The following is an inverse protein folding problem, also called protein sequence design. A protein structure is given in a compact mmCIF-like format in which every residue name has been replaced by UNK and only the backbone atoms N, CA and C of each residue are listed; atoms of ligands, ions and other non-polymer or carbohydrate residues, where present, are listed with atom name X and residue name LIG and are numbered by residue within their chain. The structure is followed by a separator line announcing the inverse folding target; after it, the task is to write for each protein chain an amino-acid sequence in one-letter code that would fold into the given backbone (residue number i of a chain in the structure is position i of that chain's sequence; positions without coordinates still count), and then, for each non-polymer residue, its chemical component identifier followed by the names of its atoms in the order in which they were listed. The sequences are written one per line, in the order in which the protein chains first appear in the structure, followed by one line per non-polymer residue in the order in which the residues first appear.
data_IF_273350368259
#
_entry.id   IF_273350368259
#
_cell.length_a   1.000
_cell.length_b   1.000
_cell.length_c   1.000
_cell.angle_alpha   90.00
_cell.angle_beta   90.00
_cell.angle_gamma   90.00
#
_symmetry.space_group_name_H-M   'P 1'
#
loop_
_entity.id
_entity.type
_entity.pdbx_description
1 polymer ?
#
# COMPACT_ATOMS: atom_id res chain seq x y z
N UNK A 1 16.36 -14.55 43.43
CA UNK A 1 17.03 -13.28 43.35
C UNK A 1 15.62 -12.40 43.20
N UNK A 2 15.19 -12.09 43.78
CA UNK A 2 14.00 -11.05 43.19
C UNK A 2 13.95 -10.15 42.89
N UNK A 3 13.39 -10.39 41.17
CA UNK A 3 13.68 -9.05 40.48
C UNK A 3 13.44 -7.73 40.99
N UNK A 4 13.74 -6.91 41.01
CA UNK A 4 13.80 -4.62 41.88
C UNK A 4 12.95 -5.19 40.82
N UNK A 5 11.93 -3.76 41.23
CA UNK A 5 10.86 -2.98 40.03
C UNK A 5 11.69 -2.37 39.03
N UNK A 6 12.80 -1.71 39.19
CA UNK A 6 13.99 -1.45 38.56
C UNK A 6 14.00 -1.93 37.41
N UNK A 7 14.64 -3.65 37.66
CA UNK A 7 14.59 -4.22 36.47
C UNK A 7 13.38 -4.42 35.90
N UNK A 8 11.94 -4.71 36.54
CA UNK A 8 10.89 -5.01 35.50
C UNK A 8 10.23 -4.04 34.53
N UNK A 9 11.00 -3.00 35.01
CA UNK A 9 10.71 -1.69 33.65
C UNK A 9 11.53 -1.99 32.72
N UNK A 10 13.12 -2.21 32.73
CA UNK A 10 13.41 -2.60 31.72
C UNK A 10 13.24 -3.48 30.77
N UNK A 11 12.54 -4.55 31.03
CA UNK A 11 12.02 -5.89 30.35
C UNK A 11 11.02 -5.41 29.94
N UNK A 12 9.83 -4.73 30.16
CA UNK A 12 8.67 -4.14 29.85
C UNK A 12 8.88 -3.11 28.55
N UNK A 13 9.58 -2.61 28.83
CA UNK A 13 10.25 -1.30 28.24
C UNK A 13 9.77 -1.43 26.44
N UNK A 14 10.35 -2.97 25.68
CA UNK A 14 9.91 -2.99 24.64
C UNK A 14 8.81 -2.80 24.12
N UNK A 15 7.83 -3.96 25.14
CA UNK A 15 6.45 -3.71 25.06
C UNK A 15 5.70 -2.59 24.90
N UNK A 16 6.03 -1.59 26.08
CA UNK A 16 5.56 -0.61 26.10
C UNK A 16 5.81 0.56 24.79
N UNK A 17 6.76 0.53 24.23
CA UNK A 17 7.07 1.72 23.32
C UNK A 17 6.36 0.91 22.15
N UNK A 18 6.51 -0.49 21.81
CA UNK A 18 5.50 -1.29 21.30
C UNK A 18 3.85 -0.64 21.03
N UNK A 19 3.09 -1.48 22.17
CA UNK A 19 2.14 -0.43 22.34
C UNK A 19 1.92 1.05 22.05
N UNK A 20 3.11 1.81 22.24
CA UNK A 20 2.82 3.79 22.09
C UNK A 20 2.79 4.02 20.86
N UNK A 21 3.99 2.93 20.14
CA UNK A 21 4.02 3.16 18.86
C UNK A 21 2.78 2.75 17.45
N UNK A 22 2.28 1.82 18.22
CA UNK A 22 0.83 1.34 17.39
C UNK A 22 0.29 1.74 17.78
N UNK A 23 -0.32 2.74 18.97
CA UNK A 23 -1.59 3.59 19.40
C UNK A 23 -1.18 4.76 18.79
N UNK A 24 0.21 5.14 19.03
CA UNK A 24 0.20 6.72 18.61
C UNK A 24 -0.17 6.47 16.60
N UNK A 25 0.59 5.84 16.22
CA UNK A 25 0.08 5.27 14.52
C UNK A 25 -1.44 5.07 14.14
N UNK A 26 -2.07 4.54 15.20
CA UNK A 26 -3.23 4.39 14.68
C UNK A 26 -4.11 5.50 15.02
N UNK A 27 -3.20 6.83 16.30
CA UNK A 27 -4.46 8.02 16.51
C UNK A 27 -4.09 8.63 15.09
N UNK A 28 -2.80 8.78 14.54
CA UNK A 28 -2.13 9.52 13.65
C UNK A 28 -3.43 9.29 12.36
N UNK A 29 -3.64 7.86 12.19
CA UNK A 29 -4.11 7.26 11.11
C UNK A 29 -5.30 7.76 10.96
N UNK A 30 -6.50 7.51 11.95
CA UNK A 30 -7.40 8.63 12.14
C UNK A 30 -7.43 9.58 11.57
N UNK A 31 -7.00 10.53 12.44
CA UNK A 31 -6.45 11.79 12.32
C UNK A 31 -6.90 12.25 10.87
N UNK A 32 -5.59 11.33 10.30
CA UNK A 32 -5.76 11.72 8.47
C UNK A 32 -6.54 11.15 7.74
N UNK A 33 -7.45 10.34 8.45
CA UNK A 33 -8.72 9.59 7.59
C UNK A 33 -9.61 10.23 6.55
N UNK A 34 -9.80 11.67 6.27
CA UNK A 34 -10.89 12.29 5.97
C UNK A 34 -12.06 11.70 4.85
N UNK A 35 -11.69 10.78 4.00
CA UNK A 35 -12.59 9.87 3.60
C UNK A 35 -12.13 8.42 2.90
N UNK A 36 -11.03 8.28 3.75
CA UNK A 36 -10.41 6.75 3.15
C UNK A 36 -10.35 5.69 4.02
N UNK A 37 -12.08 5.16 3.90
CA UNK A 37 -11.77 3.82 4.71
C UNK A 37 -10.90 2.79 5.05
N UNK A 38 -9.69 2.51 4.28
CA UNK A 38 -8.66 1.60 4.55
C UNK A 38 -7.94 2.72 5.11
N UNK A 39 -7.72 3.93 5.62
CA UNK A 39 -6.97 4.26 6.76
C UNK A 39 -7.95 3.99 7.98
N UNK A 40 -9.08 4.26 8.29
CA UNK A 40 -9.96 3.53 9.45
C UNK A 40 -9.42 1.92 9.85
N UNK A 41 -9.71 1.17 8.65
CA UNK A 41 -9.30 0.05 9.17
C UNK A 41 -8.00 -0.43 9.54
N UNK A 42 -6.73 0.18 8.94
CA UNK A 42 -5.59 0.29 9.35
C UNK A 42 -5.47 0.51 10.61
N UNK A 43 -6.05 1.87 10.89
CA UNK A 43 -6.09 2.44 12.51
C UNK A 43 -6.35 1.31 13.23
N UNK A 44 -7.97 1.03 12.97
CA UNK A 44 -8.26 -0.35 14.14
C UNK A 44 -7.17 -1.36 14.06
N UNK A 45 -6.71 -2.16 13.11
CA UNK A 45 -5.48 -2.90 13.21
C UNK A 45 -4.41 -2.31 13.90
N UNK A 46 -4.27 -1.20 14.01
CA UNK A 46 -2.89 -0.70 15.36
C UNK A 46 -3.59 -0.63 16.11
N UNK A 47 -4.56 -0.34 16.77
CA UNK A 47 -5.59 -0.71 18.34
C UNK A 47 -5.48 -2.05 18.49
N UNK A 48 -5.84 -2.69 17.67
CA UNK A 48 -5.57 -4.73 17.68
C UNK A 48 -4.42 -4.57 18.25
N UNK A 49 -3.48 -4.29 17.61
CA UNK A 49 -1.91 -4.76 18.04
C UNK A 49 -1.86 -4.00 19.88
N UNK A 50 -2.35 -2.91 19.64
CA UNK A 50 -2.08 -2.21 21.13
C UNK A 50 -2.62 -3.02 22.01
N UNK A 51 -3.92 -3.35 21.99
CA UNK A 51 -4.87 -4.30 23.12
C UNK A 51 -3.87 -5.38 23.04
N UNK A 52 -3.35 -6.04 21.90
CA UNK A 52 -2.73 -7.38 22.20
C UNK A 52 -1.74 -7.20 23.34
N UNK A 53 -0.94 -6.17 23.35
CA UNK A 53 0.49 -5.72 24.13
C UNK A 53 0.21 -5.53 24.72
N UNK A 54 -0.67 -4.87 25.22
CA UNK A 54 -1.18 -4.40 26.72
C UNK A 54 -1.92 -6.01 27.81
N UNK A 55 -2.47 -6.43 27.23
CA UNK A 55 -2.85 -7.84 27.59
C UNK A 55 -2.09 -8.61 27.74
N UNK A 56 -0.74 -8.56 26.85
CA UNK A 56 0.53 -9.71 27.06
C UNK A 56 1.12 -9.05 27.74
N UNK A 57 1.25 -7.76 28.33
CA UNK A 57 2.09 -7.23 29.34
C UNK A 57 1.23 -7.66 30.89
N UNK A 58 0.19 -7.79 30.67
CA UNK A 58 -0.17 -8.09 32.18
C UNK A 58 -0.24 -9.86 32.30
N UNK A 59 -0.49 -10.68 31.30
CA UNK A 59 0.07 -11.76 31.67
C UNK A 59 1.87 -11.66 31.98
N UNK A 60 2.38 -11.31 31.56
CA UNK A 60 3.68 -11.54 31.83
C UNK A 60 3.93 -11.18 33.49
N UNK A 61 3.49 -10.21 33.93
CA UNK A 61 3.51 -9.43 35.22
C UNK A 61 2.30 -10.43 36.27
N UNK A 62 1.64 -11.35 35.89
CA UNK A 62 0.75 -11.78 36.42
C UNK A 62 1.29 -12.84 37.48
N UNK A 63 0.68 -12.91 38.65
CA UNK A 63 2.13 -13.78 39.91
C UNK A 63 1.37 -15.33 39.88
N UNK A 64 0.42 -15.68 39.42
CA UNK A 64 -0.12 -17.30 38.87
C UNK A 64 -0.81 -17.52 37.96
N UNK A 65 -0.89 -18.81 37.84
CA UNK A 65 -1.62 -19.97 36.75
C UNK A 65 -2.62 -18.94 36.56
N UNK A 66 -3.64 -19.14 37.42
CA UNK A 66 -5.15 -18.89 37.15
C UNK A 66 -5.35 -17.53 36.81
N UNK A 67 -4.35 -16.13 37.24
CA UNK A 67 -4.59 -15.01 37.04
C UNK A 67 -3.73 -14.91 35.29
N UNK A 68 -2.99 -15.85 34.85
CA UNK A 68 -1.73 -15.70 33.85
C UNK A 68 -3.11 -16.19 32.49
N UNK A 69 -3.52 -17.25 32.87
CA UNK A 69 -4.57 -18.21 31.82
C UNK A 69 -5.70 -16.94 31.27
N UNK A 70 -6.36 -15.94 32.79
CA UNK A 70 -7.53 -15.03 32.12
C UNK A 70 -6.75 -14.19 31.85
N UNK A 71 -5.79 -13.38 31.42
CA UNK A 71 -5.18 -12.37 30.40
C UNK A 71 -4.15 -13.08 29.56
N UNK A 72 -4.47 -14.38 28.70
CA UNK A 72 -3.72 -15.19 27.90
C UNK A 72 -5.77 -15.08 26.83
N UNK A 73 -6.56 -15.77 27.78
CA UNK A 73 -8.28 -16.01 27.27
C UNK A 73 -8.34 -14.64 26.76
N UNK A 74 -8.10 -13.57 27.23
CA UNK A 74 -8.67 -12.07 27.03
C UNK A 74 -7.73 -11.47 25.81
N UNK A 75 -6.66 -12.09 25.76
CA UNK A 75 -5.61 -12.15 24.60
C UNK A 75 -6.21 -12.57 23.05
N UNK A 76 -7.24 -13.26 23.00
CA UNK A 76 -7.43 -13.40 22.01
C UNK A 76 -8.60 -12.92 21.16
N UNK A 77 -8.83 -12.03 21.88
CA UNK A 77 -10.29 -11.12 21.73
C UNK A 77 -9.47 -9.58 20.63
N UNK A 78 -8.63 -9.05 20.46
CA UNK A 78 -7.82 -8.56 20.10
C UNK A 78 -6.97 -9.25 18.42
N UNK A 79 -6.44 -10.79 19.14
CA UNK A 79 -5.80 -10.91 17.99
C UNK A 79 -6.91 -11.77 16.98
N UNK A 80 -8.19 -11.91 17.30
CA UNK A 80 -9.40 -11.97 15.92
C UNK A 80 -10.04 -10.61 15.61
N UNK A 81 -9.89 -9.68 16.19
CA UNK A 81 -10.09 -8.51 15.72
C UNK A 81 -8.91 -7.93 15.36
N UNK A 82 -7.87 -8.08 15.33
CA UNK A 82 -6.61 -7.83 14.09
C UNK A 82 -6.92 -8.64 12.80
N UNK A 83 -7.19 -9.67 12.85
CA UNK A 83 -7.72 -10.93 11.35
C UNK A 83 -8.84 -9.96 10.80
N UNK A 84 -9.93 -9.20 11.54
CA UNK A 84 -10.86 -8.56 10.98
C UNK A 84 -10.66 -7.07 10.20
N UNK A 85 -9.53 -6.56 11.07
CA UNK A 85 -9.86 -5.34 10.69
C UNK A 85 -8.22 -5.68 9.60
N UNK A 86 -7.45 -6.53 9.56
CA UNK A 86 -7.07 -6.77 8.42
C UNK A 86 -7.43 -6.89 7.59
N UNK A 87 -8.41 -7.71 7.26
CA UNK A 87 -9.24 -7.82 5.71
C UNK A 87 -10.07 -7.08 5.74
N UNK A 88 -11.25 -6.38 6.31
CA UNK A 88 -11.37 -4.99 6.11
C UNK A 88 -10.58 -3.77 5.53
N UNK A 89 -9.34 -3.77 5.91
CA UNK A 89 -8.34 -3.54 5.22
C UNK A 89 -7.97 -3.53 3.88
N UNK A 90 -7.46 -5.14 3.84
CA UNK A 90 -7.59 -5.90 2.10
C UNK A 90 -8.64 -4.96 1.37
N UNK A 91 -9.89 -5.16 1.94
CA UNK A 91 -11.03 -4.89 0.97
C UNK A 91 -11.38 -3.49 1.14
N UNK A 92 -11.35 -2.67 1.78
CA UNK A 92 -11.15 -1.03 1.78
C UNK A 92 -9.65 -0.67 0.46
N UNK A 93 -8.92 -1.58 0.55
CA UNK A 93 -7.57 -0.94 -0.15
C UNK A 93 -7.54 -1.50 -1.36
N UNK A 94 -7.96 -2.55 -1.88
CA UNK A 94 -7.94 -3.25 -2.91
C UNK A 94 -9.16 -3.33 -3.85
N UNK A 95 -10.21 -1.89 -3.23
CA UNK A 95 -11.72 -1.66 -3.59
C UNK A 95 -12.39 -3.16 -3.91
N UNK A 96 -12.21 -4.55 -3.65
CA UNK A 96 -12.68 -5.52 -3.93
C UNK A 96 -13.96 -5.92 -3.16
N UNK A 97 -15.34 -6.92 -3.52
CA UNK A 97 -16.30 -6.51 -2.69
C UNK A 97 -16.91 -8.46 -2.56
N UNK A 98 -16.95 -8.63 -1.86
CA UNK A 98 -17.87 -9.85 -1.75
C UNK A 98 -19.19 -9.38 -1.53
N UNK A 99 -19.98 -10.55 -2.27
CA UNK A 99 -21.91 -10.34 -2.93
C UNK A 99 -21.99 -12.09 -2.59
N UNK A 100 -23.01 -11.90 -0.79
CA UNK A 100 -23.39 -10.99 -0.68
C UNK A 100 -22.61 -10.37 0.64
N UNK A 101 -22.65 -8.88 0.80
CA UNK A 101 -22.19 -8.47 1.43
C UNK A 101 -21.90 -9.22 3.16
N UNK A 102 -22.87 -9.83 3.74
CA UNK A 102 -22.72 -10.16 5.05
C UNK A 102 -21.97 -11.35 4.47
N UNK A 103 -21.25 -12.48 4.05
CA UNK A 103 -20.50 -13.16 3.58
C UNK A 103 -19.19 -12.63 4.32
N UNK A 104 -18.79 -11.95 4.28
CA UNK A 104 -17.11 -11.37 4.75
C UNK A 104 -17.41 -11.00 6.00
N UNK A 105 -18.63 -10.80 7.17
CA UNK A 105 -19.22 -11.14 8.47
C UNK A 105 -19.10 -12.53 8.96
N UNK A 106 -19.49 -13.39 8.06
CA UNK A 106 -20.09 -15.01 8.19
C UNK A 106 -18.23 -15.62 8.04
N UNK A 107 -17.25 -15.01 7.55
CA UNK A 107 -16.16 -15.55 7.82
C UNK A 107 -15.38 -15.14 9.29
N UNK A 108 -15.81 -14.90 10.08
CA UNK A 108 -15.63 -14.60 11.39
C UNK A 108 -16.64 -15.10 12.12
N UNK A 109 -17.37 -15.63 11.81
CA UNK A 109 -18.21 -16.58 12.80
C UNK A 109 -17.78 -17.69 13.43
N UNK A 110 -16.52 -18.77 12.80
CA UNK A 110 -16.00 -19.46 13.27
C UNK A 110 -14.80 -18.69 14.61
N UNK A 111 -14.44 -17.50 13.95
CA UNK A 111 -13.47 -16.74 15.77
C UNK A 111 -13.54 -16.95 16.72
N UNK A 112 -16.02 -15.98 16.45
CA UNK A 112 -16.61 -15.96 17.60
C UNK A 112 -16.88 -17.17 18.67
N UNK A 113 -17.10 -18.07 17.40
CA UNK A 113 -17.48 -19.63 18.05
C UNK A 113 -16.16 -19.64 19.11
N UNK A 114 -14.80 -19.49 18.65
CA UNK A 114 -13.60 -20.04 19.28
C UNK A 114 -13.39 -18.80 20.33
N UNK A 115 -13.78 -17.66 20.68
CA UNK A 115 -13.55 -17.35 21.57
C UNK A 115 -14.78 -17.35 22.47
N UNK A 116 -16.25 -17.73 22.67
CA UNK A 116 -17.13 -18.40 23.35
C UNK A 116 -16.11 -19.97 24.17
N UNK A 117 -15.68 -20.99 23.44
CA UNK A 117 -15.07 -21.69 23.50
C UNK A 117 -13.94 -21.51 24.33
N UNK A 118 -13.08 -20.46 24.38
CA UNK A 118 -12.18 -19.84 25.37
C UNK A 118 -12.96 -19.41 26.57
N UNK A 119 -13.56 -19.07 26.69
CA UNK A 119 -14.51 -18.24 27.61
C UNK A 119 -15.37 -19.43 28.54
N UNK A 120 -15.80 -20.75 28.05
CA UNK A 120 -16.81 -21.99 28.55
C UNK A 120 -15.78 -22.51 28.72
N UNK A 121 -13.87 -22.56 28.71
CA UNK A 121 -13.15 -23.70 28.32
C UNK A 121 -13.16 -24.63 30.30
N UNK A 122 -13.79 -23.66 31.17
CA UNK A 122 -13.69 -24.65 32.31
C UNK A 122 -14.75 -25.74 32.49
N UNK A 123 -15.72 -25.39 31.85
CA UNK A 123 -16.88 -26.69 31.73
C UNK A 123 -16.08 -27.56 30.46
N UNK A 124 -14.99 -27.90 29.98
CA UNK A 124 -14.93 -29.04 28.48
C UNK A 124 -13.38 -28.78 28.77
N UNK A 125 -12.39 -27.78 28.84
CA UNK A 125 -10.93 -28.35 28.85
C UNK A 125 -10.55 -28.66 27.71
N UNK A 126 -11.23 -28.12 26.59
CA UNK A 126 -10.51 -28.02 25.30
C UNK A 126 -9.57 -27.22 24.48
N UNK A 127 -9.19 -26.17 25.32
CA UNK A 127 -8.07 -25.03 25.15
C UNK A 127 -7.13 -25.19 26.19
N UNK A 128 -7.46 -25.09 27.35
CA UNK A 128 -6.56 -25.05 28.32
C UNK A 128 -6.14 -26.63 28.74
N UNK A 129 -5.20 -27.39 28.11
CA UNK A 129 -5.25 -28.70 28.85
C UNK A 129 -3.72 -28.68 29.67
N UNK A 130 -3.35 -29.04 30.48
CA UNK A 130 -2.03 -29.38 30.95
C UNK A 130 -1.02 -28.26 31.29
N UNK A 131 -1.38 -27.01 31.84
CA UNK A 131 -0.82 -25.76 32.09
C UNK A 131 -0.22 -25.34 32.99
N UNK A 132 1.16 -25.52 32.73
CA UNK A 132 1.77 -24.99 34.03
C UNK A 132 3.00 -23.59 33.53
N UNK A 133 4.08 -23.11 34.72
CA UNK A 133 4.78 -22.14 34.15
C UNK A 133 6.09 -22.85 33.89
N UNK A 134 6.75 -22.33 33.06
CA UNK A 134 7.89 -22.44 32.71
C UNK A 134 8.88 -21.67 33.54
N UNK A 135 9.62 -21.69 34.21
CA UNK A 135 10.57 -20.80 35.08
C UNK A 135 11.54 -20.10 33.84
N UNK A 136 11.06 -18.88 33.28
CA UNK A 136 11.66 -18.01 32.21
C UNK A 136 11.85 -16.43 33.08
N UNK A 137 13.10 -16.53 33.34
CA UNK A 137 13.63 -15.07 33.78
C UNK A 137 13.32 -13.99 32.97
N UNK A 138 13.06 -13.05 32.73
CA UNK A 138 12.23 -12.26 34.44
C UNK A 138 10.66 -12.53 34.44
N UNK A 139 10.09 -12.83 33.46
CA UNK A 139 8.65 -13.75 34.16
C UNK A 139 8.70 -14.89 33.69
N UNK A 140 8.08 -15.35 34.41
CA UNK A 140 7.39 -17.19 34.26
C UNK A 140 6.55 -17.10 33.02
N UNK A 141 6.82 -18.18 32.12
CA UNK A 141 6.37 -18.10 30.64
C UNK A 141 5.08 -19.19 30.77
N UNK A 142 3.74 -18.43 30.81
CA UNK A 142 2.93 -19.78 30.62
C UNK A 142 2.88 -20.63 29.38
N UNK A 143 2.59 -22.26 29.87
CA UNK A 143 2.73 -23.10 28.74
C UNK A 143 1.85 -24.01 29.03
N UNK A 144 1.46 -24.29 27.19
CA UNK A 144 -0.04 -25.60 27.35
C UNK A 144 0.61 -26.05 25.58
N UNK A 145 0.27 -27.37 25.69
CA UNK A 145 0.18 -27.88 24.45
C UNK A 145 -1.02 -27.20 23.79
N UNK A 146 -1.05 -26.91 22.26
CA UNK A 146 -1.50 -26.46 21.52
C UNK A 146 -2.47 -27.48 21.47
N UNK A 147 -3.78 -27.81 21.37
CA UNK A 147 -5.07 -28.77 21.17
C UNK A 147 -5.25 -28.20 19.69
N UNK A 148 -6.24 -29.56 19.38
CA UNK A 148 -6.08 -29.56 17.81
C UNK A 148 -7.00 -28.46 17.65
N UNK A 149 -8.42 -28.39 18.75
CA UNK A 149 -9.37 -27.05 18.76
C UNK A 149 -8.26 -25.62 18.37
N UNK A 150 -7.25 -25.37 19.42
CA UNK A 150 -6.49 -24.22 18.79
C UNK A 150 -5.64 -24.25 17.15
N UNK A 151 -4.99 -25.70 16.73
CA UNK A 151 -4.65 -25.95 16.11
C UNK A 151 -5.73 -25.44 14.57
N UNK A 152 -6.56 -25.67 14.51
CA UNK A 152 -7.85 -25.63 13.77
C UNK A 152 -7.93 -23.68 13.70
N UNK A 153 -8.33 -23.16 14.56
CA UNK A 153 -8.74 -21.78 14.44
C UNK A 153 -7.03 -21.09 14.29
N UNK A 154 -6.19 -21.55 14.47
CA UNK A 154 -4.87 -20.82 14.36
C UNK A 154 -4.68 -20.68 13.06
N UNK A 155 -4.98 -22.15 12.23
CA UNK A 155 -4.60 -21.97 10.56
C UNK A 155 -5.89 -21.47 9.80
N UNK A 156 -6.61 -21.52 10.57
CA UNK A 156 -8.47 -20.71 10.21
C UNK A 156 -7.67 -18.93 9.69
N UNK A 157 -7.50 -18.58 11.00
CA UNK A 157 -6.74 -17.41 10.86
C UNK A 157 -5.33 -16.72 10.03
N UNK A 158 -4.29 -17.80 10.11
CA UNK A 158 -3.75 -17.51 9.11
C UNK A 158 -3.74 -18.04 7.70
N UNK A 159 -4.94 -18.94 7.23
CA UNK A 159 -5.86 -18.84 6.08
C UNK A 159 -6.18 -17.32 5.45
N UNK A 160 -6.79 -16.79 6.59
CA UNK A 160 -7.65 -15.55 6.17
C UNK A 160 -6.55 -14.53 6.57
N UNK A 161 -6.00 -14.44 6.88
CA UNK A 161 -4.31 -13.71 7.01
C UNK A 161 -3.91 -13.38 5.57
N UNK A 162 -3.25 -14.63 4.96
CA UNK A 162 -2.99 -14.62 3.48
C UNK A 162 -3.49 -15.12 2.54
N UNK A 163 -4.83 -15.19 2.52
CA UNK A 163 -5.41 -14.38 1.19
C UNK A 163 -5.76 -12.89 1.39
N UNK A 164 -5.69 -12.54 2.42
CA UNK A 164 -5.45 -11.06 2.05
C UNK A 164 -4.24 -10.47 2.11
N UNK A 165 -3.62 -10.83 2.53
CA UNK A 165 -1.90 -10.47 1.67
C UNK A 165 -1.96 -10.96 0.33
N UNK A 166 -2.01 -12.31 0.08
CA UNK A 166 -2.46 -12.58 -1.45
C UNK A 166 -3.05 -11.42 -2.56
N UNK A 167 -4.22 -10.95 -1.75
CA UNK A 167 -5.14 -10.06 -2.78
C UNK A 167 -4.43 -8.37 -2.89
N UNK A 168 -3.23 -8.39 -1.80
CA UNK A 168 -2.78 -7.16 -1.73
C UNK A 168 -1.67 -7.52 -2.75
N UNK A 169 -0.72 -8.24 -2.54
CA UNK A 169 0.06 -8.59 -3.68
C UNK A 169 -0.34 -8.59 -4.87
N UNK A 170 -1.31 -9.56 -4.87
CA UNK A 170 -2.46 -9.13 -6.67
C UNK A 170 -2.76 -7.86 -7.17
N UNK A 171 -2.80 -6.64 -6.32
CA UNK A 171 -2.99 -6.07 -6.36
C UNK A 171 -1.91 -4.62 -6.33
N UNK A 172 -0.86 -5.33 -5.90
CA UNK A 172 0.72 -4.34 -5.45
C UNK A 172 1.41 -4.95 -7.20
N UNK A 173 0.96 -6.07 -8.07
CA UNK A 173 1.40 -6.21 -9.62
C UNK A 173 0.98 -5.37 -10.66
N UNK A 174 -0.49 -4.87 -10.33
CA UNK A 174 -1.33 -3.86 -11.15
C UNK A 174 -0.75 -2.36 -11.19
N UNK A 175 -0.67 -1.70 -9.64
CA UNK A 175 0.00 -1.05 -9.44
C UNK A 175 1.23 0.06 -10.21
N UNK A 176 1.37 0.84 -10.16
CA UNK A 176 2.73 1.32 -10.86
C UNK A 176 3.65 2.22 -10.18
N UNK A 177 4.68 2.44 -9.84
CA UNK A 177 5.69 3.11 -9.37
C UNK A 177 5.36 3.07 -7.53
N UNK A 178 5.17 4.32 -7.32
CA UNK A 178 5.14 4.96 -5.84
C UNK A 178 3.78 4.06 -5.30
N UNK A 179 2.61 3.95 -6.03
CA UNK A 179 1.71 2.96 -5.51
C UNK A 179 1.93 1.33 -5.07
N UNK A 180 2.56 0.93 -5.84
CA UNK A 180 3.54 -0.14 -5.79
C UNK A 180 4.27 -0.59 -4.09
N UNK A 181 5.16 0.02 -4.05
CA UNK A 181 6.01 0.12 -3.22
C UNK A 181 5.08 0.55 -1.63
N UNK A 182 3.81 1.26 -1.76
CA UNK A 182 3.11 1.71 -0.92
C UNK A 182 2.38 0.10 -0.71
N UNK A 183 1.84 -0.31 -1.59
CA UNK A 183 1.40 -1.71 -0.90
C UNK A 183 1.55 -2.30 -0.74
N UNK A 184 3.19 -2.96 -1.11
CA UNK A 184 4.41 -3.81 -0.24
C UNK A 184 4.67 -3.54 0.93
N UNK A 185 4.64 -2.11 1.29
CA UNK A 185 5.24 -1.92 2.77
C UNK A 185 4.04 -1.97 3.63
N UNK A 186 2.62 -1.96 3.16
CA UNK A 186 1.71 -2.14 4.38
C UNK A 186 1.46 -3.72 4.59
N UNK A 187 1.75 -4.40 3.04
CA UNK A 187 1.80 -5.84 3.16
C UNK A 187 2.78 -6.43 4.03
N UNK A 188 4.12 -6.00 4.20
CA UNK A 188 5.26 -5.90 4.84
C UNK A 188 5.08 -5.92 6.66
N UNK A 189 4.88 -4.44 6.80
CA UNK A 189 4.69 -4.14 7.67
C UNK A 189 3.93 -4.68 8.62
N UNK A 190 2.40 -5.50 7.72
CA UNK A 190 1.34 -5.93 8.95
C UNK A 190 1.84 -7.57 8.96
N UNK A 191 2.30 -7.98 7.92
CA UNK A 191 3.19 -9.23 7.75
C UNK A 191 4.07 -9.80 9.00
N UNK A 192 4.94 -8.91 9.52
CA UNK A 192 6.02 -9.03 9.81
C UNK A 192 5.62 -9.93 11.37
N UNK A 193 4.72 -9.43 12.11
CA UNK A 193 4.53 -9.58 12.85
C UNK A 193 3.65 -11.77 13.32
N UNK A 194 3.31 -11.47 12.80
CA UNK A 194 2.39 -13.01 12.31
C UNK A 194 3.60 -13.88 11.81
N UNK A 195 4.37 -13.74 10.85
CA UNK A 195 5.54 -14.41 10.34
C UNK A 195 6.74 -14.68 11.36
N UNK A 196 7.06 -13.70 12.23
CA UNK A 196 8.15 -13.99 13.12
C UNK A 196 7.71 -14.89 14.11
N UNK A 197 6.85 -14.93 14.69
CA UNK A 197 6.54 -15.49 15.58
C UNK A 197 5.51 -16.82 14.95
N UNK A 198 5.13 -17.33 13.45
CA UNK A 198 5.56 -18.46 13.18
C UNK A 198 6.69 -18.81 12.73
N UNK A 199 7.60 -18.46 12.77
CA UNK A 199 9.12 -18.87 12.57
C UNK A 199 9.72 -19.01 13.66
N UNK A 200 9.63 -18.28 14.81
CA UNK A 200 10.08 -18.67 16.28
C UNK A 200 9.37 -20.32 16.74
N UNK A 201 7.97 -19.77 16.43
CA UNK A 201 7.23 -21.33 16.89
C UNK A 201 7.63 -22.37 16.28
N UNK A 202 8.21 -22.48 14.91
CA UNK A 202 8.53 -24.04 14.36
C UNK A 202 10.31 -24.56 14.01
N UNK A 203 10.77 -23.36 15.01
CA UNK A 203 12.07 -23.15 15.26
C UNK A 203 12.93 -23.97 16.47
N UNK A 204 11.30 -23.51 17.19
CA UNK A 204 10.93 -23.44 18.76
C UNK A 204 12.46 -22.95 19.81
N UNK A 205 12.64 -21.33 19.09
CA UNK A 205 13.05 -20.12 19.41
C UNK A 205 12.56 -19.03 20.14
N UNK A 206 12.88 -18.92 21.64
CA UNK A 206 12.63 -18.27 22.30
C UNK A 206 13.14 -16.83 22.73
N UNK A 207 12.62 -16.13 22.96
CA UNK A 207 13.44 -14.56 23.44
C UNK A 207 12.98 -13.87 24.56
N UNK A 208 13.57 -13.79 25.48
CA UNK A 208 13.65 -13.52 26.87
C UNK A 208 13.53 -15.22 27.77
N UNK A 209 13.49 -15.97 26.95
CA UNK A 209 12.77 -17.05 27.70
C UNK A 209 11.12 -17.35 27.32
N UNK A 210 10.26 -16.27 26.77
CA UNK A 210 8.84 -16.07 26.09
C UNK A 210 8.96 -17.11 25.17
N UNK A 211 8.02 -17.50 24.93
CA UNK A 211 7.28 -18.10 23.49
C UNK A 211 6.83 -17.24 22.65
N UNK A 212 6.24 -16.04 23.15
CA UNK A 212 5.41 -15.35 21.79
C UNK A 212 6.41 -13.81 22.56
N UNK A 213 6.68 -13.68 21.16
CA UNK A 213 7.51 -11.81 21.06
C UNK A 213 7.08 -10.89 19.93
N UNK A 214 5.57 -11.36 19.33
CA UNK A 214 4.62 -10.64 18.28
C UNK A 214 4.76 -9.43 18.85
N UNK A 215 4.96 -8.51 20.10
CA UNK A 215 4.93 -7.19 20.39
C UNK A 215 6.34 -7.08 19.81
N UNK A 216 7.07 -7.57 19.59
CA UNK A 216 8.56 -6.75 19.41
C UNK A 216 8.66 -7.06 17.99
N UNK A 217 8.26 -7.58 17.27
CA UNK A 217 7.97 -8.00 15.82
C UNK A 217 7.17 -6.83 15.17
N UNK A 218 5.84 -6.45 16.54
CA UNK A 218 5.02 -5.40 15.77
C UNK A 218 5.63 -3.87 15.76
N UNK A 219 6.72 -3.86 16.61
CA UNK A 219 7.50 -2.64 16.59
C UNK A 219 7.82 -2.36 15.12
N UNK A 220 8.67 -3.17 14.86
CA UNK A 220 9.30 -3.22 13.61
C UNK A 220 8.30 -2.90 12.60
N UNK A 221 7.11 -3.93 12.28
CA UNK A 221 5.86 -3.59 11.39
C UNK A 221 5.79 -2.18 11.00
N UNK A 222 5.07 -2.12 12.44
CA UNK A 222 4.63 -0.63 12.73
C UNK A 222 5.78 0.72 12.50
N UNK A 223 6.65 0.30 12.73
CA UNK A 223 7.45 1.82 12.11
C UNK A 223 8.02 1.71 10.26
N UNK A 224 7.94 0.05 10.25
CA UNK A 224 8.14 0.22 8.79
C UNK A 224 6.54 0.90 7.60
N UNK A 225 5.26 0.66 8.48
CA UNK A 225 4.39 1.24 7.83
C UNK A 225 4.31 2.74 8.63
N UNK A 226 4.83 3.46 9.40
CA UNK A 226 4.80 4.25 9.81
C UNK A 226 6.18 5.36 8.89
N UNK A 227 7.77 4.96 8.33
CA UNK A 227 8.33 5.18 7.26
C UNK A 227 7.85 4.98 6.15
N UNK A 228 6.57 4.51 5.71
CA UNK A 228 6.37 4.15 4.43
C UNK A 228 5.33 5.74 4.25
N UNK A 229 4.51 5.64 5.39
CA UNK A 229 3.51 6.62 5.35
C UNK A 229 3.97 7.91 5.62
N UNK A 230 5.09 8.12 5.81
CA UNK A 230 5.91 9.77 6.03
C UNK A 230 6.47 9.63 4.50
N UNK A 231 7.45 8.85 3.81
CA UNK A 231 8.39 9.14 3.41
C UNK A 231 7.65 9.25 2.14
N UNK A 232 6.55 8.65 1.34
CA UNK A 232 5.87 8.37 0.60
C UNK A 232 4.68 9.15 0.40
N UNK A 233 4.52 9.52 1.30
CA UNK A 233 2.77 10.49 1.93
C UNK A 233 1.77 10.33 1.27
N UNK A 234 1.65 8.54 2.08
CA UNK A 234 0.66 7.82 1.72
C UNK A 234 -0.70 7.88 1.13
N UNK A 235 -1.46 9.54 1.49
CA UNK A 235 -2.54 9.45 0.69
C UNK A 235 -2.73 11.29 1.15
N UNK A 236 -1.28 11.69 0.56
CA UNK A 236 -1.74 13.18 0.00
C UNK A 236 -2.14 13.04 -1.23
N UNK A 237 -2.99 14.08 -1.44
CA UNK A 237 -3.55 14.06 -3.06
C UNK A 237 -3.08 14.44 -4.23
N UNK A 238 -1.58 14.90 -4.10
CA UNK A 238 -0.29 15.51 -4.53
C UNK A 238 -0.53 14.64 -6.26
N UNK A 239 0.09 13.68 -5.72
CA UNK A 239 1.24 12.41 -6.66
C UNK A 239 -0.84 12.02 -7.75
N UNK A 240 -1.59 11.45 -6.81
CA UNK A 240 -2.79 11.07 -7.29
C UNK A 240 -3.53 12.36 -8.39
N UNK A 241 -3.64 13.53 -8.02
CA UNK A 241 -3.72 14.66 -9.11
C UNK A 241 -3.24 14.82 -9.82
N UNK A 242 -1.33 14.95 -9.99
CA UNK A 242 -0.86 14.61 -10.93
C UNK A 242 -1.42 13.52 -11.77
N UNK A 243 -1.18 12.28 -11.64
CA UNK A 243 -1.75 11.23 -12.15
C UNK A 243 -2.85 11.30 -13.32
N UNK A 244 -4.10 11.97 -12.26
CA UNK A 244 -5.50 11.93 -12.79
C UNK A 244 -5.25 12.69 -13.79
N UNK A 245 -4.78 14.30 -13.30
CA UNK A 245 -4.44 15.58 -14.31
C UNK A 245 -3.51 14.73 -15.39
N UNK A 246 -2.58 14.13 -15.29
CA UNK A 246 -1.92 13.76 -16.32
C UNK A 246 -2.79 12.98 -17.80
N UNK A 247 -3.32 11.78 -16.77
CA UNK A 247 -4.12 10.84 -17.41
C UNK A 247 -5.68 11.50 -18.29
N UNK A 248 -6.55 12.64 -17.52
CA UNK A 248 -7.28 13.22 -17.98
C UNK A 248 -7.27 14.32 -19.24
N UNK A 249 -5.92 14.95 -19.43
CA UNK A 249 -5.72 15.82 -20.24
C UNK A 249 -6.05 15.42 -21.67
N UNK A 250 -6.44 15.98 -22.33
CA UNK A 250 -6.89 15.63 -23.71
C UNK A 250 -5.20 15.92 -24.78
N UNK A 251 -4.86 17.01 -23.79
CA UNK A 251 -3.46 17.07 -24.89
C UNK A 251 -2.23 15.50 -24.49
N UNK A 252 -1.77 15.44 -25.35
CA UNK A 252 -0.25 14.25 -25.39
C UNK A 252 0.27 14.48 -25.17
N UNK A 253 1.52 13.99 -24.01
CA UNK A 253 2.16 13.70 -23.08
C UNK A 253 3.02 12.96 -22.88
N UNK A 254 4.41 13.09 -23.84
CA UNK A 254 5.52 11.33 -23.76
C UNK A 254 6.21 12.42 -22.63
N UNK A 255 7.19 11.28 -21.76
CA UNK A 255 8.09 11.56 -21.16
C UNK A 255 8.79 10.87 -21.63
N UNK A 256 10.48 11.59 -22.17
CA UNK A 256 11.92 10.63 -22.73
C UNK A 256 12.97 10.88 -21.86
N UNK A 257 13.58 9.82 -21.68
CA UNK A 257 15.55 10.03 -20.70
C UNK A 257 16.12 10.91 -22.17
N UNK A 258 17.21 10.98 -21.50
CA UNK A 258 18.13 11.87 -22.12
C UNK A 258 18.99 11.20 -23.29
N UNK A 259 18.53 10.08 -23.25
CA UNK A 259 19.03 9.66 -24.75
C UNK A 259 17.60 9.20 -25.83
N UNK A 260 16.55 10.06 -25.66
CA UNK A 260 15.06 10.28 -26.08
C UNK A 260 14.16 8.50 -26.21
N UNK A 261 14.43 8.43 -25.32
CA UNK A 261 13.77 6.56 -25.19
C UNK A 261 12.57 7.03 -23.86
N UNK A 262 11.24 6.18 -24.17
CA UNK A 262 9.92 6.66 -23.81
C UNK A 262 10.10 6.28 -22.16
N UNK A 263 10.25 7.17 -21.32
CA UNK A 263 9.91 6.74 -19.75
C UNK A 263 8.35 6.55 -19.07
N UNK A 264 7.74 7.23 -20.06
CA UNK A 264 5.91 7.70 -19.78
C UNK A 264 4.99 8.31 -20.76
N UNK A 265 3.98 8.05 -20.85
CA UNK A 265 3.18 8.08 -22.23
C UNK A 265 1.16 8.45 -21.40
N UNK A 266 0.79 9.83 -21.54
CA UNK A 266 -0.70 9.03 -21.49
C UNK A 266 -1.57 8.93 -22.31
N UNK A 267 -3.05 8.48 -21.71
CA UNK A 267 -3.92 7.63 -22.98
C UNK A 267 -4.38 8.33 -23.95
N UNK A 268 -3.96 9.80 -24.18
CA UNK A 268 -4.11 10.73 -25.20
C UNK A 268 -2.71 10.53 -26.55
N UNK A 269 -1.35 10.33 -25.17
CA UNK A 269 -0.12 9.79 -25.92
C UNK A 269 -0.53 8.65 -26.73
N UNK A 270 -0.55 7.39 -26.27
CA UNK A 270 -1.22 6.26 -26.74
C UNK A 270 -1.98 6.15 -28.12
N UNK A 271 -3.02 7.05 -27.79
CA UNK A 271 -4.22 6.79 -28.85
C UNK A 271 -3.60 7.33 -30.58
N UNK A 272 -2.82 8.39 -30.21
CA UNK A 272 -2.01 8.63 -31.82
C UNK A 272 -1.50 7.53 -32.31
N UNK A 273 -0.96 6.55 -31.79
CA UNK A 273 -0.08 5.81 -32.37
C UNK A 273 -0.36 4.18 -31.82
N UNK A 274 -1.58 4.47 -31.78
CA UNK A 274 -2.73 2.75 -31.47
C UNK A 274 -2.06 1.95 -30.61
N UNK A 275 -1.00 1.79 -29.67
CA UNK A 275 -0.26 1.00 -28.93
C UNK A 275 -0.40 1.30 -27.43
N UNK A 276 0.04 0.32 -26.62
CA UNK A 276 -0.20 0.12 -25.18
C UNK A 276 0.96 0.77 -24.52
N UNK A 277 1.24 1.37 -23.44
CA UNK A 277 2.27 1.54 -22.41
C UNK A 277 3.64 0.92 -22.95
N UNK A 278 2.91 -0.45 -22.14
CA UNK A 278 4.40 -1.38 -22.36
C UNK A 278 4.84 -2.14 -23.13
N UNK A 279 4.42 -1.78 -24.66
CA UNK A 279 4.65 -1.62 -25.95
C UNK A 279 5.97 -0.99 -26.18
N UNK A 280 5.23 0.38 -26.02
CA UNK A 280 6.54 1.65 -26.02
C UNK A 280 7.42 1.87 -24.91
N UNK A 281 7.38 1.82 -24.23
CA UNK A 281 8.47 1.65 -22.57
C UNK A 281 9.86 1.06 -23.25
N UNK A 282 10.80 2.44 -23.26
CA UNK A 282 11.79 1.74 -23.75
C UNK A 282 12.41 2.18 -25.01
N UNK A 283 11.55 2.02 -25.61
CA UNK A 283 11.94 2.01 -27.26
C UNK A 283 12.43 3.61 -27.46
N UNK A 284 13.32 4.01 -28.38
CA UNK A 284 13.36 5.42 -29.38
C UNK A 284 12.21 6.27 -29.65
N UNK A 285 11.74 7.32 -29.15
CA UNK A 285 10.91 8.16 -29.54
C UNK A 285 10.61 8.75 -31.15
N UNK A 286 11.45 8.62 -32.06
CA UNK A 286 11.56 8.90 -33.15
C UNK A 286 10.92 7.69 -33.97
N UNK A 287 11.69 6.27 -33.21
CA UNK A 287 10.93 4.92 -33.55
C UNK A 287 9.45 4.79 -33.87
N UNK A 288 8.97 4.99 -32.10
CA UNK A 288 7.04 5.45 -32.19
C UNK A 288 6.39 6.12 -32.60
N UNK A 289 7.42 7.17 -32.86
CA UNK A 289 6.95 8.56 -33.37
C UNK A 289 7.21 8.90 -34.55
N UNK A 290 7.27 8.19 -35.63
CA UNK A 290 8.35 8.29 -36.72
C UNK A 290 8.00 9.95 -38.05
N UNK A 291 6.67 10.09 -37.61
CA UNK A 291 6.48 11.49 -38.65
C UNK A 291 6.73 12.17 -37.61
N UNK A 292 7.23 12.44 -36.61
CA UNK A 292 7.54 13.67 -35.35
C UNK A 292 8.90 13.65 -35.12
N UNK A 293 9.96 12.47 -35.81
CA UNK A 293 11.23 12.32 -35.53
C UNK A 293 12.43 13.69 -35.61
N UNK A 294 11.81 14.51 -36.29
CA UNK A 294 12.55 15.86 -36.67
C UNK A 294 12.70 16.92 -35.30
N UNK A 295 11.78 16.82 -34.61
CA UNK A 295 11.32 17.59 -33.16
C UNK A 295 12.09 17.48 -32.27
N UNK A 296 13.08 16.49 -32.24
CA UNK A 296 13.50 16.04 -31.13
C UNK A 296 14.94 17.00 -31.55
N UNK A 297 15.46 16.58 -33.00
CA UNK A 297 16.88 16.71 -33.50
C UNK A 297 16.80 18.49 -33.15
N UNK A 298 15.94 19.25 -33.67
CA UNK A 298 16.12 20.73 -33.55
C UNK A 298 15.94 21.31 -31.59
N UNK A 299 15.20 19.60 -30.98
CA UNK A 299 15.27 20.45 -29.47
C UNK A 299 16.85 20.26 -28.98
N UNK A 300 17.42 19.57 -29.50
CA UNK A 300 19.17 19.24 -29.56
C UNK A 300 20.02 20.71 -29.71
N UNK A 301 19.14 21.00 -30.39
CA UNK A 301 19.79 22.76 -30.75
C UNK A 301 19.12 23.97 -29.71
N UNK A 302 17.86 23.70 -29.28
CA UNK A 302 17.02 25.10 -28.55
C UNK A 302 17.00 24.49 -26.93
N UNK A 303 16.90 25.83 -26.15
CA UNK A 303 15.91 24.96 -24.90
C UNK A 303 14.46 25.10 -24.55
N UNK A 304 14.12 25.12 -25.63
CA UNK A 304 12.40 25.22 -25.87
C UNK A 304 12.13 25.28 -27.33
N UNK A 305 11.30 24.43 -27.75
CA UNK A 305 11.29 23.96 -29.29
C UNK A 305 9.63 23.92 -29.45
N UNK A 306 8.97 24.93 -30.45
CA UNK A 306 7.29 24.99 -30.37
C UNK A 306 7.07 24.90 -32.07
N UNK A 307 6.78 23.81 -32.45
CA UNK A 307 6.61 23.31 -33.89
C UNK A 307 5.25 23.04 -34.53
N UNK A 308 4.95 23.58 -35.02
CA UNK A 308 3.26 22.93 -36.20
C UNK A 308 3.56 21.47 -36.87
N UNK A 309 3.16 21.10 -36.59
CA UNK A 309 3.40 19.53 -37.61
C UNK A 309 2.30 19.01 -38.29
N UNK A 310 2.28 17.87 -39.53
CA UNK A 310 1.44 17.44 -39.73
C UNK A 310 1.50 15.61 -39.82
N UNK A 311 0.17 15.42 -39.05
CA UNK A 311 0.34 13.75 -39.29
C UNK A 311 -1.29 13.27 -40.53
N UNK A 312 -1.19 12.09 -41.44
CA UNK A 312 -2.08 11.56 -41.53
C UNK A 312 -2.45 10.57 -40.88
N UNK A 313 -3.97 10.67 -41.06
CA UNK A 313 -4.54 9.66 -40.53
C UNK A 313 -4.84 8.39 -41.18
N UNK A 314 -5.06 7.45 -40.78
CA UNK A 314 -4.87 6.04 -41.60
C UNK A 314 -6.53 6.05 -42.62
N UNK A 315 -7.56 6.83 -42.48
CA UNK A 315 -8.47 7.76 -43.47
C UNK A 315 -7.90 8.53 -44.77
N UNK A 316 -6.82 9.03 -44.41
CA UNK A 316 -6.66 10.26 -44.81
C UNK A 316 -6.45 11.59 -44.73
N UNK A 317 -7.19 12.28 -43.68
CA UNK A 317 -7.25 12.98 -43.33
C UNK A 317 -5.96 13.76 -42.84
N UNK A 318 -5.59 15.06 -43.06
CA UNK A 318 -4.72 15.46 -42.30
C UNK A 318 -5.25 16.65 -41.28
N UNK A 319 -3.82 16.01 -40.01
CA UNK A 319 -3.95 16.47 -38.86
C UNK A 319 -3.21 17.33 -38.29
N UNK A 320 -3.63 18.91 -38.00
CA UNK A 320 -2.27 19.61 -37.27
C UNK A 320 -2.43 19.58 -35.64
N UNK A 321 -0.91 19.39 -35.76
CA UNK A 321 -0.46 19.14 -34.15
C UNK A 321 0.69 20.70 -33.86
N UNK A 322 0.51 20.71 -33.08
CA UNK A 322 1.37 22.05 -32.15
C UNK A 322 2.37 20.94 -31.19
N UNK A 323 3.19 21.13 -31.14
CA UNK A 323 4.32 19.85 -30.50
C UNK A 323 5.05 21.22 -29.47
N UNK A 324 5.20 20.56 -28.78
CA UNK A 324 6.19 21.60 -27.86
C UNK A 324 7.03 20.77 -26.97
N UNK A 325 8.45 20.94 -26.92
CA UNK A 325 9.59 20.29 -26.22
C UNK A 325 10.22 20.78 -24.91
N UNK A 326 10.27 20.25 -23.88
CA UNK A 326 10.52 20.97 -22.45
C UNK A 326 11.52 20.11 -21.75
N UNK A 327 12.60 20.53 -21.47
CA UNK A 327 13.70 19.72 -20.37
C UNK A 327 13.13 19.97 -19.15
N UNK A 328 13.22 18.71 -18.73
CA UNK A 328 12.80 18.37 -17.26
C UNK A 328 14.49 18.00 -16.66
N UNK A 329 14.15 19.48 -15.66
CA UNK A 329 15.56 19.19 -15.09
C UNK A 329 15.91 18.69 -13.51
N UNK A 330 16.51 18.34 -12.95
CA UNK A 330 16.52 18.53 -11.54
C UNK A 330 16.67 19.57 -10.72
N UNK A 331 16.87 19.76 -9.41
CA UNK A 331 16.98 20.87 -8.34
C UNK A 331 18.40 21.39 -8.62
N UNK A 332 19.58 20.53 -9.07
CA UNK A 332 20.95 20.53 -9.08
C UNK A 332 21.58 21.24 -10.43
N UNK A 333 19.86 21.29 -11.28
CA UNK A 333 20.45 22.13 -12.48
C UNK A 333 20.70 21.26 -13.71
N UNK A 334 21.16 19.61 -13.36
CA UNK A 334 21.10 18.62 -14.58
C UNK A 334 19.95 17.91 -14.74
N UNK A 335 19.92 18.16 -16.51
CA UNK A 335 18.35 17.77 -17.45
C UNK A 335 18.49 16.30 -17.14
N UNK A 336 17.39 15.57 -16.82
CA UNK A 336 17.05 14.20 -16.59
C UNK A 336 16.36 13.58 -17.71
N UNK A 337 15.74 14.30 -18.50
CA UNK A 337 14.89 14.01 -19.32
C UNK A 337 14.08 15.07 -20.44
N UNK A 338 13.23 14.36 -20.98
CA UNK A 338 12.38 15.91 -21.87
C UNK A 338 10.94 15.67 -21.27
N UNK A 339 10.11 16.59 -21.40
CA UNK A 339 8.64 15.98 -21.59
C UNK A 339 8.02 16.73 -23.01
N UNK A 340 7.57 15.93 -23.75
CA UNK A 340 6.86 16.57 -25.21
C UNK A 340 5.52 16.40 -24.90
N UNK A 341 4.97 17.28 -25.27
CA UNK A 341 3.49 17.92 -25.29
C UNK A 341 3.22 18.01 -26.76
N UNK A 342 1.84 17.21 -27.18
CA UNK A 342 1.27 17.81 -28.12
C UNK A 342 -0.14 17.61 -28.52
N UNK A 343 -0.80 19.12 -29.11
CA UNK A 343 -1.68 19.54 -29.00
C UNK A 343 -2.92 19.31 -30.67
N UNK A 344 -3.75 19.07 -30.67
CA UNK A 344 -4.87 18.99 -31.70
C UNK A 344 -4.52 20.16 -32.10
N UNK A 345 -4.73 20.94 -33.08
CA UNK A 345 -4.90 22.02 -33.53
C UNK A 345 -5.43 22.09 -34.92
N UNK A 346 -6.01 21.10 -35.27
CA UNK A 346 -6.50 20.85 -36.54
C UNK A 346 -7.87 21.73 -36.77
N UNK A 347 -9.25 21.99 -36.16
CA UNK A 347 -10.20 22.70 -36.01
C UNK A 347 -9.81 24.27 -36.22
N UNK A 348 -8.85 24.57 -35.32
CA UNK A 348 -8.56 26.31 -35.14
C UNK A 348 -7.22 26.37 -36.84
N UNK A 349 -6.96 25.43 -37.46
CA UNK A 349 -6.15 25.65 -38.54
C UNK A 349 -7.50 26.10 -39.67
N UNK A 350 -8.14 24.79 -39.64
CA UNK A 350 -9.09 25.22 -40.55
C UNK A 350 -9.97 26.41 -40.41
N UNK A 351 -10.51 26.99 -38.85
CA UNK A 351 -11.27 28.05 -39.11
C UNK A 351 -9.84 29.37 -39.62
N UNK A 352 -9.13 29.13 -39.56
CA UNK A 352 -7.73 29.95 -39.81
C UNK A 352 -7.42 30.31 -41.00
N UNK A 353 -7.73 29.21 -42.29
CA UNK A 353 -7.94 28.64 -43.22
C UNK A 353 -9.17 29.65 -44.31
N UNK A 354 -10.30 29.35 -43.30
CA UNK A 354 -11.69 29.53 -43.78
C UNK A 354 -11.76 31.27 -43.47
N UNK A 355 -11.10 31.72 -42.96
CA UNK A 355 -11.51 33.18 -42.81
C UNK A 355 -10.25 33.69 -43.44
N UNK A 356 -9.18 33.71 -43.70
CA UNK A 356 -8.33 34.29 -44.81
C UNK A 356 -8.92 34.17 -46.57
N UNK A 357 -9.73 32.70 -46.50
CA UNK A 357 -10.36 32.99 -47.45
C UNK A 357 -11.26 33.63 -47.78
N UNK A 358 -12.07 33.42 -46.91
CA UNK A 358 -13.74 35.02 -47.34
C UNK A 358 -12.86 36.28 -46.97
N UNK A 359 -11.63 36.66 -46.10
CA UNK A 359 -10.77 37.94 -46.50
C UNK A 359 -10.22 38.16 -47.57
N UNK A 360 -9.94 37.27 -48.64
CA UNK A 360 -9.73 37.27 -49.61
C UNK A 360 -10.77 37.53 -50.74
N UNK A 361 -11.83 36.78 -50.59
CA UNK A 361 -12.76 37.06 -51.31
C UNK A 361 -13.45 38.28 -51.33
N UNK A 362 -13.40 38.82 -50.30
CA UNK A 362 -13.67 40.07 -49.98
C UNK A 362 -13.70 41.20 -50.50
N UNK A 363 -11.84 40.81 -50.52
CA UNK A 363 -11.02 42.17 -50.78
C UNK A 363 -11.18 42.19 -52.37
N UNK A 364 -11.39 40.85 -52.83
CA UNK A 364 -11.19 40.76 -54.95
C UNK A 364 -12.79 40.92 -55.56
N UNK A 365 -13.75 41.31 -54.51
CA UNK A 365 -15.03 41.81 -55.16
C UNK A 365 -15.41 43.08 -54.87
N UNK A 366 -14.32 43.78 -54.29
CA UNK A 366 -14.55 45.42 -53.62
C UNK A 366 -13.72 46.39 -55.18
#
# INVERSE_FOLDING_TARGET
MGITVSNLIIYLFPYLVSAAVAAGLGVYLLRKQRRDSALTWLALYMFSQTAWTLLYIGELVAPDISTKVVWDSVQWIPTFTAAYTWLRLVFAYTNAQIKPPWLLHALFIPLVIFLILVFTDPLHRLVYIEVYLESAPPFDALTYPFTPLIWTFVIYAYLLYLSGAAMMLMKARSDTGYQRIRTLIIVIGSALPALFTLFLFIFDARIFGQRDVTPIASIIGSFIILWGLLRYRLFDVIPLARALVFDSLSQGLVVVDVENRIMDANPAALAIVGKTLPQILGQPFSKVYSDWSQVIDEFDQAHEVSTDVQSTDADGSIRHYELRVMAIRKSSGGVIGRLITYHDITDRKYAELALRAAEQCARLLA
#
